data_IF_663260642458
#
_entry.id   IF_663260642458
#
_cell.length_a   1.000
_cell.length_b   1.000
_cell.length_c   1.000
_cell.angle_alpha   90.00
_cell.angle_beta   90.00
_cell.angle_gamma   90.00
#
_symmetry.space_group_name_H-M   'P 1'
#
loop_
_entity.id
_entity.type
_entity.pdbx_description
1 polymer ?
#
# COMPACT_ATOMS: atom_id res chain seq x y z
N UNK A 1 -8.38 -9.05 -23.92
CA UNK A 1 -8.11 -8.84 -22.06
C UNK A 1 -8.87 -7.39 -22.35
N UNK A 2 -8.69 -6.55 -21.06
CA UNK A 2 -9.01 -5.50 -20.29
C UNK A 2 -7.60 -4.15 -21.27
N UNK A 3 -8.03 -3.72 -21.88
CA UNK A 3 -7.09 -2.26 -22.23
C UNK A 3 -6.60 -2.11 -20.62
N UNK A 4 -5.11 -1.53 -20.74
CA UNK A 4 -4.37 -0.78 -19.87
C UNK A 4 -4.89 0.75 -19.70
N UNK A 5 -5.84 1.14 -20.50
CA UNK A 5 -6.06 2.44 -20.41
C UNK A 5 -7.44 2.66 -19.54
N UNK A 6 -8.83 1.58 -19.82
CA UNK A 6 -9.95 1.39 -18.90
C UNK A 6 -9.50 0.84 -17.74
N UNK A 7 -8.37 -0.24 -17.09
CA UNK A 7 -7.57 -0.28 -15.65
C UNK A 7 -7.17 1.22 -15.27
N UNK A 8 -6.75 1.81 -16.02
CA UNK A 8 -6.67 2.94 -15.02
C UNK A 8 -7.70 4.11 -14.94
N UNK A 9 -8.48 4.13 -16.17
CA UNK A 9 -9.75 4.64 -15.55
C UNK A 9 -10.26 4.66 -14.52
N UNK A 10 -10.41 3.03 -14.14
CA UNK A 10 -11.46 2.43 -13.49
C UNK A 10 -10.89 2.87 -11.92
N UNK A 11 -9.45 2.39 -11.74
CA UNK A 11 -8.90 3.04 -10.60
C UNK A 11 -8.61 4.02 -10.07
N UNK A 12 -8.33 4.92 -11.12
CA UNK A 12 -8.43 6.53 -10.61
C UNK A 12 -10.00 7.03 -9.96
N UNK A 13 -10.99 6.39 -11.04
CA UNK A 13 -12.07 6.37 -10.36
C UNK A 13 -12.40 6.04 -9.15
N UNK A 14 -11.86 4.91 -8.22
CA UNK A 14 -12.16 4.45 -7.27
C UNK A 14 -11.23 5.16 -6.24
N UNK A 15 -10.43 5.99 -6.63
CA UNK A 15 -9.46 6.51 -5.49
C UNK A 15 -10.27 7.91 -5.46
N UNK A 16 -11.35 8.45 -6.37
CA UNK A 16 -11.45 9.56 -6.10
C UNK A 16 -13.09 9.49 -5.42
N UNK A 17 -13.05 8.23 -4.94
CA UNK A 17 -14.53 7.78 -4.41
C UNK A 17 -13.73 8.45 -2.69
N UNK A 18 -14.50 8.69 -1.67
CA UNK A 18 -14.38 9.41 -0.41
C UNK A 18 -14.45 7.79 0.89
N UNK A 19 -12.99 7.24 1.37
CA UNK A 19 -13.25 6.92 2.04
C UNK A 19 -12.72 6.68 4.05
N UNK A 20 -13.18 6.00 4.57
CA UNK A 20 -13.06 6.42 5.94
C UNK A 20 -11.78 5.45 6.46
N UNK A 21 -11.61 3.92 6.38
CA UNK A 21 -10.60 3.32 6.73
C UNK A 21 -9.83 2.54 5.79
N UNK A 22 -9.22 1.73 6.80
CA UNK A 22 -8.47 0.93 5.72
C UNK A 22 -8.35 -0.63 6.23
N UNK A 23 -9.15 -1.70 5.18
CA UNK A 23 -8.82 -3.03 5.45
C UNK A 23 -7.52 -3.35 5.11
N UNK A 24 -6.66 -4.37 5.97
CA UNK A 24 -5.65 -5.19 5.78
C UNK A 24 -5.93 -6.22 5.60
N UNK A 25 -5.36 -6.59 4.45
CA UNK A 25 -5.49 -8.28 4.13
C UNK A 25 -3.86 -9.00 4.33
N UNK A 26 -3.84 -9.85 4.84
CA UNK A 26 -2.63 -10.43 5.07
C UNK A 26 -2.48 -11.13 6.25
N UNK A 27 -1.02 -11.68 6.96
CA UNK A 27 -0.41 -12.40 8.14
C UNK A 27 -0.12 -11.23 9.12
N UNK A 28 -0.52 -10.83 10.28
CA UNK A 28 -0.51 -9.94 11.10
C UNK A 28 0.96 -10.23 11.83
N UNK A 29 1.67 -10.99 11.56
CA UNK A 29 2.94 -11.38 12.21
C UNK A 29 4.00 -11.07 11.03
N UNK A 30 3.73 -11.12 9.66
CA UNK A 30 4.88 -10.25 9.14
C UNK A 30 5.33 -8.86 8.84
N UNK A 31 6.61 -8.61 8.71
CA UNK A 31 7.61 -7.22 9.82
C UNK A 31 6.87 -5.95 8.23
N UNK A 32 6.71 -6.63 7.15
CA UNK A 32 5.68 -5.03 6.16
C UNK A 32 4.70 -5.10 6.47
N UNK A 33 3.50 -6.22 7.29
CA UNK A 33 2.11 -5.69 7.89
C UNK A 33 2.03 -5.16 9.39
N UNK A 34 3.29 -5.15 9.98
CA UNK A 34 3.43 -4.70 11.54
C UNK A 34 3.84 -3.40 10.77
N UNK A 35 4.67 -2.66 10.04
CA UNK A 35 5.33 -1.63 9.84
C UNK A 35 3.96 -1.09 9.51
N UNK A 36 2.93 -1.35 8.52
CA UNK A 36 1.86 -0.98 7.82
C UNK A 36 0.83 -0.20 8.69
N UNK A 37 0.75 -0.94 9.90
CA UNK A 37 0.19 -0.97 11.15
C UNK A 37 0.56 0.37 11.99
N UNK A 38 1.73 0.09 12.56
CA UNK A 38 2.42 1.37 13.02
C UNK A 38 2.44 2.83 11.97
N UNK A 39 2.31 2.85 11.17
CA UNK A 39 2.27 4.20 10.49
C UNK A 39 0.40 4.46 10.00
N UNK A 40 -0.42 3.44 10.48
CA UNK A 40 -1.59 3.66 10.66
C UNK A 40 -1.86 4.05 11.91
N UNK A 41 -1.35 3.66 12.92
CA UNK A 41 -1.66 4.10 13.87
C UNK A 41 -1.08 5.80 14.30
N UNK A 42 0.40 5.76 13.56
CA UNK A 42 0.78 7.24 13.87
C UNK A 42 0.13 8.20 12.87
N UNK A 43 -0.83 8.25 11.95
CA UNK A 43 -1.71 9.08 11.37
C UNK A 43 -3.18 8.73 11.89
N UNK A 44 -3.32 8.12 13.21
CA UNK A 44 -4.67 7.97 14.26
C UNK A 44 -6.09 7.28 13.14
N UNK A 45 -5.00 6.41 11.85
CA UNK A 45 -6.10 6.19 10.66
C UNK A 45 -7.24 4.71 11.59
N UNK A 46 -8.31 5.31 11.08
CA UNK A 46 -9.32 3.74 11.47
C UNK A 46 -8.83 2.70 10.35
N UNK A 47 -8.52 1.22 10.78
CA UNK A 47 -7.88 0.39 9.97
C UNK A 47 -8.30 -1.45 10.46
N UNK A 48 -8.76 -2.00 10.05
CA UNK A 48 -9.13 -3.84 10.39
C UNK A 48 -8.53 -4.50 9.58
N UNK A 49 -8.46 -5.79 10.17
CA UNK A 49 -7.66 -7.38 9.47
C UNK A 49 -9.58 -7.84 9.20
N UNK A 50 -8.84 -7.75 7.54
CA UNK A 50 -10.17 -9.21 7.06
C UNK A 50 -9.38 -9.85 5.81
N UNK A 51 -10.25 -11.20 5.76
CA UNK A 51 -9.19 -12.41 4.62
C UNK A 51 -9.99 -11.77 3.14
N UNK A 52 -11.03 -10.86 2.88
CA UNK A 52 -11.64 -10.14 1.77
C UNK A 52 -11.64 -8.65 2.06
N UNK A 53 -11.44 -8.47 0.58
CA UNK A 53 -11.34 -7.17 0.46
C UNK A 53 -13.06 -6.55 0.85
N UNK A 54 -13.03 -5.10 0.98
CA UNK A 54 -13.82 -4.53 1.24
C UNK A 54 -14.24 -3.33 -0.01
N UNK A 55 -15.94 -3.14 -0.33
CA UNK A 55 -15.88 -2.15 -0.97
C UNK A 55 -15.46 -0.27 -0.75
N UNK A 56 -15.97 -0.61 0.97
CA UNK A 56 -16.42 0.99 1.86
C UNK A 56 -14.36 0.97 2.24
N UNK A 57 -13.66 0.88 1.79
CA UNK A 57 -12.44 0.80 2.04
C UNK A 57 -11.40 1.29 1.41
N UNK A 58 -10.15 1.50 1.74
CA UNK A 58 -9.10 1.91 0.85
C UNK A 58 -8.42 -0.37 1.42
N UNK A 59 -8.36 -0.61 0.43
CA UNK A 59 -7.73 -2.14 0.81
C UNK A 59 -6.46 -2.33 0.44
N UNK A 60 -5.67 -2.65 1.75
CA UNK A 60 -4.01 -3.26 1.63
C UNK A 60 -4.19 -4.53 1.63
N UNK A 61 -3.31 -5.31 0.34
CA UNK A 61 -3.46 -6.53 0.08
C UNK A 61 -1.31 -7.29 0.04
N UNK A 62 -1.33 -7.29 1.34
CA UNK A 62 -0.21 -8.20 1.67
C UNK A 62 -0.03 -9.61 0.68
N UNK A 63 0.59 -9.94 -0.43
CA UNK A 63 0.63 -11.14 -1.28
C UNK A 63 2.17 -11.55 -1.63
N UNK A 64 2.09 -12.91 -1.28
CA UNK A 64 3.17 -13.66 -1.69
C UNK A 64 3.39 -13.96 -3.14
N UNK A 65 4.42 -13.70 -3.87
CA UNK A 65 4.25 -14.31 -5.64
C UNK A 65 3.70 -15.51 -6.29
N UNK A 66 3.45 -16.57 -5.31
CA UNK A 66 2.84 -17.73 -5.80
C UNK A 66 1.33 -17.43 -5.72
N UNK A 67 0.79 -16.35 -5.22
CA UNK A 67 -0.79 -16.09 -4.52
C UNK A 67 -1.74 -16.18 -5.89
N UNK A 68 -2.52 -16.67 -6.20
CA UNK A 68 -2.84 -16.09 -7.55
C UNK A 68 -3.85 -14.63 -6.98
N UNK A 69 -3.54 -13.65 -8.24
CA UNK A 69 -4.32 -12.62 -8.02
C UNK A 69 -5.54 -12.37 -8.61
N UNK A 70 -6.77 -12.18 -8.55
CA UNK A 70 -8.02 -12.51 -8.79
C UNK A 70 -8.23 -10.73 -8.95
N UNK A 71 -9.21 -10.44 -10.15
CA UNK A 71 -9.44 -9.15 -10.54
C UNK A 71 -10.69 -9.04 -9.34
N UNK A 72 -10.74 -7.64 -8.85
CA UNK A 72 -11.28 -7.58 -7.75
C UNK A 72 -11.81 -5.54 -8.41
N UNK A 73 -12.77 -5.39 -8.58
CA UNK A 73 -14.15 -4.27 -8.42
C UNK A 73 -13.45 -3.10 -6.79
N UNK A 74 -13.13 -3.56 -6.11
CA UNK A 74 -12.57 -3.05 -5.00
C UNK A 74 -10.92 -2.13 -5.19
N UNK A 75 -11.07 -1.25 -4.41
CA UNK A 75 -9.74 -0.29 -4.29
C UNK A 75 -8.65 -0.89 -3.68
N UNK A 76 -7.67 -1.83 -4.30
CA UNK A 76 -6.68 -2.76 -3.56
C UNK A 76 -5.79 -1.85 -3.84
N UNK A 77 -4.40 -1.74 -3.13
CA UNK A 77 -3.16 -1.15 -3.28
C UNK A 77 -2.24 -3.11 -2.52
N UNK A 78 -1.61 -3.48 -3.66
CA UNK A 78 -0.85 -4.62 -3.15
C UNK A 78 0.35 -4.63 -2.88
N UNK A 79 0.66 -4.83 -1.46
CA UNK A 79 1.92 -4.72 -1.15
C UNK A 79 3.08 -6.02 -1.06
N UNK A 80 3.78 -6.50 -2.32
CA UNK A 80 4.29 -8.19 -2.07
C UNK A 80 5.18 -8.27 -1.90
N UNK A 81 5.41 -9.31 -0.82
CA UNK A 81 6.14 -9.62 0.15
C UNK A 81 7.07 -10.78 -0.61
N UNK A 82 8.15 -10.63 0.19
CA UNK A 82 9.69 -11.81 -0.28
C UNK A 82 9.10 -12.79 0.71
N UNK A 83 9.87 -14.15 0.75
CA UNK A 83 9.57 -15.41 1.88
C UNK A 83 11.77 -14.99 2.31
N UNK A 84 12.40 -15.34 3.34
CA UNK A 84 13.30 -15.21 3.82
C UNK A 84 14.14 -15.73 2.87
N UNK A 85 13.72 -16.92 2.35
CA UNK A 85 14.51 -17.95 1.19
C UNK A 85 14.47 -17.40 -0.12
N UNK A 86 13.60 -16.13 -1.03
CA UNK A 86 13.26 -15.75 -1.81
C UNK A 86 14.20 -14.87 -2.45
N UNK A 87 15.16 -14.94 -3.70
CA UNK A 87 15.95 -13.66 -4.11
C UNK A 87 15.11 -12.95 -4.31
N UNK A 88 15.26 -12.12 -3.78
CA UNK A 88 14.25 -10.70 -3.81
C UNK A 88 14.54 -10.47 -5.11
N UNK A 89 15.41 -10.07 -6.04
CA UNK A 89 15.31 -9.73 -7.68
C UNK A 89 14.46 -10.73 -8.23
N UNK A 90 14.27 -11.51 -8.47
CA UNK A 90 13.21 -12.70 -8.88
C UNK A 90 12.12 -12.52 -8.54
N UNK A 91 11.85 -12.08 -6.99
CA UNK A 91 10.35 -12.04 -6.75
C UNK A 91 9.85 -10.70 -7.44
N UNK A 92 10.65 -9.82 -7.81
CA UNK A 92 9.87 -8.97 -7.74
C UNK A 92 10.04 -8.63 -9.60
N UNK A 93 10.70 -9.26 -10.18
CA UNK A 93 10.31 -10.20 -11.68
C UNK A 93 8.79 -10.47 -11.48
N UNK A 94 8.57 -11.19 -10.81
CA UNK A 94 7.26 -11.95 -11.26
C UNK A 94 6.24 -11.43 -11.27
N UNK A 95 6.05 -10.42 -9.63
CA UNK A 95 5.39 -9.56 -9.76
C UNK A 95 4.80 -8.21 -10.49
N UNK A 96 6.49 -8.20 -11.21
CA UNK A 96 5.95 -7.16 -12.94
C UNK A 96 5.23 -7.70 -14.03
N UNK A 97 5.18 -9.36 -13.68
CA UNK A 97 4.35 -9.91 -14.77
C UNK A 97 2.45 -9.53 -14.42
N UNK A 98 2.48 -9.42 -13.34
CA UNK A 98 0.99 -9.41 -12.73
C UNK A 98 0.52 -7.91 -12.80
N UNK A 99 1.40 -6.67 -12.80
CA UNK A 99 1.18 -5.90 -12.56
C UNK A 99 -0.57 -5.26 -13.04
N UNK A 100 -0.91 -6.16 -14.28
CA UNK A 100 -2.12 -5.25 -14.90
C UNK A 100 -3.41 -4.81 -13.53
N UNK A 101 -3.31 -5.36 -12.49
CA UNK A 101 -4.32 -4.83 -11.80
C UNK A 101 -4.11 -3.54 -10.50
N UNK A 102 -5.19 -3.24 -9.70
CA UNK A 102 -5.01 -2.57 -8.60
C UNK A 102 -3.23 -1.62 -8.85
N UNK A 103 -2.94 -0.95 -7.28
CA UNK A 103 -1.73 -0.48 -7.20
C UNK A 103 -0.79 -1.07 -6.10
N UNK A 104 0.34 -0.81 -6.86
CA UNK A 104 1.21 -1.92 -6.07
C UNK A 104 2.23 -0.66 -5.63
N UNK A 105 2.97 -1.32 -4.34
CA UNK A 105 4.29 -0.70 -3.49
C UNK A 105 5.30 -1.95 -3.90
N UNK A 106 6.24 -1.42 -3.53
CA UNK A 106 7.38 -1.84 -3.17
C UNK A 106 7.82 -3.33 -2.69
N UNK A 107 8.36 -4.17 -2.91
CA UNK A 107 8.57 -5.43 -2.12
C UNK A 107 8.84 -5.21 -0.44
N UNK A 108 7.81 -5.68 0.01
CA UNK A 108 8.12 -5.76 1.93
C UNK A 108 8.17 -3.96 2.10
N UNK A 109 7.30 -3.31 1.21
CA UNK A 109 7.14 -2.23 1.45
C UNK A 109 5.51 -1.60 2.49
N UNK A 110 5.51 -2.35 3.61
CA UNK A 110 4.23 -2.11 4.08
C UNK A 110 3.94 -0.63 4.31
N UNK A 111 5.32 0.12 5.32
CA UNK A 111 5.11 1.91 4.64
C UNK A 111 4.69 2.49 3.84
N UNK A 112 5.35 2.27 2.46
CA UNK A 112 4.59 3.17 1.50
C UNK A 112 2.98 2.22 1.12
N UNK A 113 2.81 1.36 1.50
CA UNK A 113 1.33 0.89 1.61
C UNK A 113 0.14 1.56 2.21
N UNK A 114 0.61 1.78 3.54
CA UNK A 114 0.15 2.85 4.23
C UNK A 114 -0.02 3.90 4.05
N UNK A 115 1.13 4.68 3.39
CA UNK A 115 1.02 6.04 3.44
C UNK A 115 0.43 6.24 2.05
N UNK A 116 0.37 5.73 1.07
CA UNK A 116 -0.73 5.61 -0.17
C UNK A 116 -1.96 5.58 -0.02
N UNK A 117 -2.68 4.63 1.29
CA UNK A 117 -3.68 4.38 1.75
C UNK A 117 -4.44 5.62 2.48
N UNK A 118 -3.38 6.56 3.17
CA UNK A 118 -3.69 7.36 3.87
C UNK A 118 -3.91 9.12 2.97
N UNK A 119 -2.95 8.62 1.81
CA UNK A 119 -2.95 9.70 1.09
C UNK A 119 -4.15 9.85 -0.02
N UNK A 120 -4.67 8.32 0.20
CA UNK A 120 -6.43 8.39 -1.07
C UNK A 120 -7.30 8.66 -0.05
N UNK A 121 -7.07 8.23 1.65
CA UNK A 121 -8.01 8.76 2.34
C UNK A 121 -7.89 10.40 2.40
N UNK A 122 -6.67 11.35 2.64
CA UNK A 122 -7.05 12.72 2.25
C UNK A 122 -7.91 13.63 1.30
N UNK A 123 -8.29 12.50 0.44
CA UNK A 123 -8.99 13.52 -0.14
C UNK A 123 -9.65 14.70 0.32
N UNK A 124 -10.10 15.31 1.29
CA UNK A 124 -10.61 15.98 2.16
C UNK A 124 -9.75 16.55 2.76
N UNK A 125 -8.19 16.62 2.51
CA UNK A 125 -7.22 17.36 2.99
C UNK A 125 -7.09 17.10 4.81
N UNK A 126 -7.63 15.87 5.45
CA UNK A 126 -7.99 15.71 6.84
C UNK A 126 -6.30 15.11 7.35
N UNK A 127 -5.44 14.84 6.61
CA UNK A 127 -4.40 14.27 6.82
C UNK A 127 -3.11 15.14 6.53
N UNK A 128 -3.61 16.18 5.99
CA UNK A 128 -2.26 17.04 5.25
C UNK A 128 -1.21 17.68 6.04
N UNK A 129 -1.58 17.99 7.19
CA UNK A 129 -0.93 18.48 8.13
C UNK A 129 0.52 17.17 8.50
N UNK A 130 -0.02 16.51 8.60
CA UNK A 130 0.52 15.10 9.38
C UNK A 130 1.64 14.70 8.27
N UNK A 131 0.71 14.52 6.93
CA UNK A 131 1.66 14.12 5.54
C UNK A 131 2.97 14.91 5.71
N UNK A 132 2.76 16.26 5.98
CA UNK A 132 3.76 17.65 5.34
C UNK A 132 4.93 16.89 6.79
N UNK A 133 4.39 16.85 7.98
CA UNK A 133 5.19 16.55 8.84
C UNK A 133 5.99 15.67 8.79
N UNK A 134 5.59 14.41 8.56
CA UNK A 134 6.30 12.81 8.14
C UNK A 134 6.87 13.41 6.82
N UNK A 135 6.76 13.49 5.88
CA UNK A 135 7.82 14.21 4.77
C UNK A 135 9.14 15.32 5.30
N UNK A 136 8.60 15.72 5.72
CA UNK A 136 9.73 16.97 7.01
C UNK A 136 10.62 15.72 7.25
N UNK A 137 10.07 15.24 8.46
CA UNK A 137 10.90 14.24 9.19
C UNK A 137 12.11 13.17 8.84
N UNK A 138 11.26 13.03 7.35
CA UNK A 138 12.52 11.95 6.51
C UNK A 138 13.62 12.43 6.02
N UNK A 139 13.06 13.91 5.21
CA UNK A 139 14.21 14.77 4.47
C UNK A 139 14.87 15.22 5.62
N UNK A 140 14.87 15.75 6.92
CA UNK A 140 15.35 15.68 7.60
C UNK A 140 16.55 14.54 8.24
N UNK A 141 15.97 13.26 8.43
CA UNK A 141 16.98 12.16 8.47
C UNK A 141 18.00 11.66 7.81
N UNK A 142 17.50 11.77 6.56
CA UNK A 142 18.29 12.12 5.07
C UNK A 142 19.58 12.59 5.28
N UNK A 143 19.38 14.12 5.64
CA UNK A 143 20.01 15.49 5.19
C UNK A 143 21.13 14.98 6.77
N UNK A 144 21.09 14.22 7.54
CA UNK A 144 21.36 14.29 9.29
C UNK A 144 22.27 12.81 8.36
N UNK A 145 21.97 12.24 7.87
CA UNK A 145 22.69 10.87 7.45
C UNK A 145 23.92 11.10 6.32
N UNK A 146 23.39 12.41 5.58
CA UNK A 146 24.26 12.61 4.54
C UNK A 146 25.63 13.34 5.33
N UNK A 147 25.20 14.02 6.43
CA UNK A 147 25.87 14.94 7.13
C UNK A 147 26.66 14.36 7.67
N UNK A 148 26.66 13.03 8.15
CA UNK A 148 27.77 11.84 8.91
C UNK A 148 28.53 11.39 8.14
N UNK A 149 28.77 11.51 7.00
CA UNK A 149 29.64 10.62 6.03
C UNK A 149 31.01 11.33 6.08
#
# INVERSE_FOLDING_TARGET
>A
GVDKGEIAAHNASLILKKYEYVTLIGDKKHKAVKKAVDILKQFSTLYKFSETPNNDSVNIKFTLFDEPLEKSDELIIYCPLSLESDEKAETALNFLKHTNHGLWVGLNNGVNAAISAIEILNIDNSFEELLIQYRRSLKDKIDKDNKSI
#
